data_IF_286270597156
#
_entry.id   IF_286270597156
#
_cell.length_a   1.000
_cell.length_b   1.000
_cell.length_c   1.000
_cell.angle_alpha   90.00
_cell.angle_beta   90.00
_cell.angle_gamma   90.00
#
_symmetry.space_group_name_H-M   'P 1'
#
loop_
_entity.id
_entity.type
_entity.pdbx_description
1 polymer ?
#
# COMPACT_ATOMS: atom_id res chain seq x y z
N UNK A 1 -48.83 -53.10 -26.98
CA UNK A 1 -48.65 -51.92 -26.04
C UNK A 1 -47.22 -51.85 -25.74
N UNK A 2 -46.12 -50.93 -26.10
CA UNK A 2 -44.99 -50.80 -25.51
C UNK A 2 -44.62 -49.55 -25.20
N UNK A 3 -44.79 -49.43 -23.67
CA UNK A 3 -44.51 -47.63 -22.98
C UNK A 3 -42.98 -47.81 -23.00
N UNK A 4 -42.45 -46.70 -23.97
CA UNK A 4 -41.21 -45.58 -24.20
C UNK A 4 -41.11 -45.00 -22.83
N UNK A 5 -40.15 -45.19 -21.75
CA UNK A 5 -40.06 -44.27 -21.05
C UNK A 5 -38.61 -43.17 -21.88
N UNK A 6 -38.81 -41.93 -21.85
CA UNK A 6 -37.93 -40.77 -22.03
C UNK A 6 -37.34 -40.18 -21.20
N UNK A 7 -36.54 -40.72 -21.08
CA UNK A 7 -35.32 -40.25 -19.82
C UNK A 7 -34.94 -38.94 -20.20
N UNK A 8 -35.14 -37.70 -19.55
CA UNK A 8 -34.65 -36.46 -19.63
C UNK A 8 -33.37 -36.47 -18.69
N UNK A 9 -32.10 -36.69 -19.53
CA UNK A 9 -30.87 -35.83 -18.58
C UNK A 9 -31.01 -34.94 -18.65
N UNK A 10 -30.96 -34.00 -17.13
CA UNK A 10 -30.99 -32.73 -17.28
C UNK A 10 -29.16 -32.13 -16.77
N UNK A 11 -28.66 -32.12 -18.15
CA UNK A 11 -27.24 -31.11 -17.99
C UNK A 11 -27.22 -30.24 -17.06
N UNK A 12 -27.08 -30.09 -15.69
CA UNK A 12 -26.37 -28.88 -15.02
C UNK A 12 -25.28 -28.44 -15.52
N UNK A 13 -25.54 -27.20 -16.21
CA UNK A 13 -24.46 -25.95 -16.34
C UNK A 13 -23.91 -25.75 -15.21
N UNK A 14 -23.26 -26.28 -14.56
CA UNK A 14 -22.70 -25.50 -13.65
C UNK A 14 -21.72 -24.25 -14.07
N UNK A 15 -22.22 -23.32 -14.39
CA UNK A 15 -21.53 -21.92 -14.94
C UNK A 15 -20.38 -21.58 -13.09
N UNK A 16 -19.28 -21.77 -13.89
CA UNK A 16 -18.07 -21.45 -12.56
C UNK A 16 -18.09 -19.51 -13.13
N UNK A 17 -18.94 -19.11 -12.38
CA UNK A 17 -18.80 -17.82 -12.21
C UNK A 17 -17.46 -17.39 -11.64
N UNK A 18 -16.73 -16.95 -12.84
CA UNK A 18 -14.87 -16.77 -12.27
C UNK A 18 -15.14 -14.89 -11.70
N UNK A 19 -15.04 -14.84 -10.55
CA UNK A 19 -14.97 -13.87 -9.98
C UNK A 19 -13.63 -13.35 -10.30
N UNK A 20 -13.90 -11.93 -11.23
CA UNK A 20 -12.77 -11.53 -11.79
C UNK A 20 -12.03 -11.49 -10.46
N UNK A 21 -10.61 -11.62 -10.25
CA UNK A 21 -9.27 -11.48 -9.56
C UNK A 21 -9.20 -9.96 -9.48
N UNK A 22 -9.49 -9.13 -9.07
CA UNK A 22 -9.64 -7.82 -8.67
C UNK A 22 -7.89 -7.68 -8.80
N UNK A 23 -7.41 -6.93 -9.42
CA UNK A 23 -5.66 -6.99 -9.59
C UNK A 23 -5.55 -5.66 -8.39
N UNK A 24 -5.42 -6.15 -7.29
CA UNK A 24 -5.75 -5.02 -6.42
C UNK A 24 -4.00 -5.52 -5.96
N UNK A 25 -3.21 -4.28 -6.19
CA UNK A 25 -1.89 -4.05 -5.79
C UNK A 25 -1.08 -2.82 -5.07
N UNK A 26 -0.39 -2.83 -4.40
CA UNK A 26 0.61 -1.87 -3.45
C UNK A 26 1.96 -2.12 -3.60
N UNK A 27 2.69 -1.11 -3.83
CA UNK A 27 4.54 -1.44 -3.91
C UNK A 27 4.79 0.07 -2.94
N UNK A 28 5.29 -0.62 -1.53
CA UNK A 28 5.97 0.39 -0.19
C UNK A 28 7.77 -0.16 -0.94
N UNK A 29 8.11 1.15 -0.26
CA UNK A 29 9.75 1.16 -0.66
C UNK A 29 10.03 2.03 0.60
N UNK A 30 11.17 2.49 0.92
CA UNK A 30 11.71 3.15 1.88
C UNK A 30 13.48 3.64 1.49
N UNK A 31 13.55 5.00 1.63
CA UNK A 31 15.10 5.25 1.50
C UNK A 31 15.36 6.00 2.33
N UNK A 32 16.65 6.21 2.86
CA UNK A 32 17.37 6.93 4.31
C UNK A 32 18.37 8.02 3.31
N UNK A 33 17.71 9.33 3.85
CA UNK A 33 19.01 10.50 3.15
C UNK A 33 20.40 10.32 3.62
N UNK A 34 21.48 11.07 3.76
CA UNK A 34 22.45 11.15 4.78
C UNK A 34 22.37 12.05 5.39
N UNK A 35 21.15 13.21 5.50
CA UNK A 35 21.04 13.71 7.22
C UNK A 35 20.10 13.20 8.04
N UNK A 36 20.45 11.80 8.15
CA UNK A 36 19.83 10.18 8.91
C UNK A 36 17.79 10.71 8.96
N UNK A 37 17.35 11.02 7.59
CA UNK A 37 16.07 11.20 7.46
C UNK A 37 15.42 10.01 6.88
N UNK A 38 14.41 9.19 7.28
CA UNK A 38 13.81 8.45 6.80
C UNK A 38 12.24 8.66 6.40
N UNK A 39 12.40 8.37 4.69
CA UNK A 39 10.77 8.50 3.59
C UNK A 39 11.13 7.12 3.53
N UNK A 40 9.20 6.82 4.05
CA UNK A 40 8.64 5.69 3.32
C UNK A 40 7.86 6.34 2.18
N UNK A 41 7.61 5.60 1.21
CA UNK A 41 7.04 5.57 -0.03
C UNK A 41 5.85 4.59 -0.41
N UNK A 42 4.82 5.02 -1.29
CA UNK A 42 3.79 3.89 -1.82
C UNK A 42 3.21 4.45 -3.42
N UNK A 43 2.67 3.01 -4.05
CA UNK A 43 1.95 3.27 -4.29
C UNK A 43 0.24 2.85 -4.20
N UNK A 44 -0.91 3.31 -4.40
CA UNK A 44 -2.01 2.13 -4.49
C UNK A 44 -2.94 1.75 -5.96
N UNK A 45 -2.44 0.69 -5.82
CA UNK A 45 -3.69 -0.19 -7.39
C UNK A 45 -4.58 -0.33 -6.59
N UNK A 46 -5.74 0.01 -7.63
CA UNK A 46 -7.15 -0.34 -7.36
C UNK A 46 -7.58 -0.14 -9.00
N UNK A 47 -7.97 -1.31 -9.59
CA UNK A 47 -9.01 -1.35 -10.61
C UNK A 47 -10.75 -1.65 -10.52
N UNK A 48 -11.09 -1.84 -9.40
CA UNK A 48 -12.54 -2.30 -9.29
C UNK A 48 -12.91 -1.13 -9.03
N UNK A 49 -12.32 0.15 -8.57
CA UNK A 49 -13.62 1.48 -9.11
C UNK A 49 -12.28 2.46 -8.73
N UNK A 50 -13.26 3.76 -8.80
CA UNK A 50 -12.39 4.98 -8.62
C UNK A 50 -12.22 4.78 -6.90
N UNK A 51 -11.42 4.84 -6.07
CA UNK A 51 -11.69 4.74 -4.52
C UNK A 51 -11.95 6.10 -3.72
N UNK A 52 -12.43 6.92 -4.41
CA UNK A 52 -12.76 8.48 -3.87
C UNK A 52 -11.76 9.36 -2.99
N UNK A 53 -10.46 8.74 -3.11
CA UNK A 53 -9.19 8.97 -2.21
C UNK A 53 -9.53 10.60 -1.98
N UNK A 54 -9.29 10.58 -0.54
CA UNK A 54 -9.33 11.81 0.07
C UNK A 54 -8.11 12.16 1.25
N UNK A 55 -7.84 13.23 1.14
CA UNK A 55 -7.17 13.67 2.60
C UNK A 55 -8.09 14.17 3.81
N UNK A 56 -7.57 13.10 5.24
CA UNK A 56 -8.19 13.56 6.34
C UNK A 56 -7.67 14.43 7.43
N UNK A 57 -7.75 15.46 7.70
CA UNK A 57 -7.33 15.93 9.03
C UNK A 57 -8.06 15.67 10.27
N UNK A 58 -7.29 14.90 11.14
CA UNK A 58 -8.07 14.63 12.43
C UNK A 58 -7.51 15.19 13.62
N UNK A 59 -7.74 16.01 14.38
CA UNK A 59 -7.54 16.96 15.59
C UNK A 59 -7.21 15.92 16.59
N UNK A 60 -6.68 16.44 17.69
CA UNK A 60 -6.59 15.60 19.06
C UNK A 60 -7.43 16.14 19.83
N UNK A 61 -8.07 14.36 20.36
CA UNK A 61 -9.79 14.89 21.02
C UNK A 61 -10.52 14.31 19.98
N UNK A 62 -10.29 13.76 18.97
CA UNK A 62 -11.20 13.53 17.82
C UNK A 62 -11.54 11.98 18.16
N UNK A 63 -13.15 11.85 18.53
CA UNK A 63 -13.25 10.27 19.15
C UNK A 63 -14.06 9.52 17.96
N UNK A 64 -13.58 8.45 17.50
CA UNK A 64 -13.83 7.48 16.58
C UNK A 64 -14.90 6.06 17.01
N UNK A 65 -15.49 6.11 16.20
CA UNK A 65 -15.95 4.21 16.53
C UNK A 65 -16.20 3.68 15.89
N UNK A 66 -15.35 2.49 15.63
CA UNK A 66 -15.08 1.34 14.89
C UNK A 66 -16.54 0.76 14.21
N UNK A 67 -16.41 0.13 13.12
CA UNK A 67 -17.60 -0.35 12.16
C UNK A 67 -17.25 -1.97 12.70
N UNK A 68 -18.21 -2.59 12.58
CA UNK A 68 -18.01 -4.17 12.64
C UNK A 68 -18.97 -4.68 11.52
N UNK A 69 -18.31 -6.12 11.56
CA UNK A 69 -18.85 -7.21 10.74
C UNK A 69 -20.09 -7.08 10.00
N UNK A 70 -21.37 -7.24 11.47
CA UNK A 70 -22.72 -6.92 11.06
C UNK A 70 -23.52 -5.00 10.50
N UNK A 71 -22.41 -4.57 10.15
CA UNK A 71 -22.66 -3.88 9.27
C UNK A 71 -22.57 -1.83 10.72
N UNK A 72 -22.66 -2.36 11.63
CA UNK A 72 -23.06 -1.10 12.28
C UNK A 72 -21.57 -0.37 12.80
N UNK A 73 -21.53 1.17 12.94
CA UNK A 73 -20.96 1.79 13.90
C UNK A 73 -20.83 1.31 14.95
N UNK A 74 -20.34 0.64 16.10
CA UNK A 74 -20.68 -0.09 17.35
C UNK A 74 -19.02 -1.27 17.72
N UNK A 75 -18.41 -1.31 17.26
CA UNK A 75 -17.04 -1.48 17.75
C UNK A 75 -16.69 -0.64 18.76
N UNK A 76 -15.30 -0.87 18.77
CA UNK A 76 -14.28 -0.06 19.87
C UNK A 76 -14.56 1.14 19.53
N UNK A 77 -14.73 2.17 20.41
CA UNK A 77 -14.71 3.64 20.61
C UNK A 77 -12.93 4.00 20.98
N UNK A 78 -12.59 4.82 20.24
CA UNK A 78 -10.93 5.15 20.27
C UNK A 78 -10.59 6.70 19.94
N UNK A 79 -10.32 7.69 20.81
CA UNK A 79 -9.52 9.23 21.03
C UNK A 79 -8.20 9.15 20.16
N UNK A 80 -8.06 10.20 19.25
CA UNK A 80 -6.68 10.74 19.34
C UNK A 80 -6.32 11.44 20.00
N UNK A 81 -5.09 11.09 20.28
CA UNK A 81 -4.27 11.52 21.93
C UNK A 81 -3.12 12.56 20.26
N UNK A 82 -2.80 11.73 19.54
CA UNK A 82 -1.79 12.98 18.76
C UNK A 82 -2.75 13.00 17.49
N UNK A 83 -2.73 14.68 17.04
CA UNK A 83 -3.25 14.72 15.55
C UNK A 83 -2.49 13.91 14.30
N UNK A 84 -3.56 13.81 13.04
CA UNK A 84 -2.74 12.92 12.10
C UNK A 84 -3.57 13.60 10.73
N UNK A 85 -2.59 12.97 9.56
CA UNK A 85 -3.52 14.01 8.59
C UNK A 85 -3.36 12.32 7.72
N UNK A 86 -4.00 11.89 6.85
CA UNK A 86 -3.93 11.16 6.30
C UNK A 86 -5.04 10.30 4.81
N UNK A 87 -4.40 9.38 4.24
CA UNK A 87 -5.44 9.46 3.03
C UNK A 87 -6.33 8.51 2.94
N UNK A 88 -7.40 8.52 2.75
CA UNK A 88 -9.04 7.88 2.73
C UNK A 88 -8.50 7.29 1.47
N UNK A 89 -9.78 5.85 1.44
CA UNK A 89 -10.16 5.80 0.36
C UNK A 89 -11.75 5.23 0.61
N UNK A 90 -12.61 5.14 -0.17
CA UNK A 90 -14.24 4.74 -0.04
C UNK A 90 -14.87 5.49 0.49
N UNK A 91 -14.41 5.41 2.38
CA UNK A 91 -14.92 6.56 3.06
C UNK A 91 -13.50 7.24 3.77
N UNK A 92 -14.39 8.29 4.34
CA UNK A 92 -12.96 9.15 5.11
C UNK A 92 -12.39 8.33 6.47
N UNK A 93 -13.01 7.27 6.93
CA UNK A 93 -12.94 6.63 8.05
C UNK A 93 -11.59 5.49 7.98
N UNK A 94 -11.63 5.23 6.43
CA UNK A 94 -10.71 4.05 5.91
C UNK A 94 -9.23 4.79 5.22
N UNK A 95 -8.47 4.69 6.40
CA UNK A 95 -6.88 5.63 5.97
C UNK A 95 -6.21 4.53 5.31
N UNK A 96 -6.44 5.08 4.00
CA UNK A 96 -5.07 3.84 3.64
C UNK A 96 -3.53 4.26 3.75
N UNK A 97 -2.85 5.41 4.13
CA UNK A 97 -1.86 5.94 4.39
C UNK A 97 -1.89 6.84 4.81
N UNK A 98 -0.93 7.14 6.46
CA UNK A 98 -1.13 8.32 6.95
C UNK A 98 0.10 8.62 7.99
N UNK A 99 0.45 10.14 8.24
CA UNK A 99 1.19 10.55 9.18
C UNK A 99 0.80 11.56 10.46
N UNK A 100 1.11 10.99 11.95
CA UNK A 100 1.06 11.62 12.89
C UNK A 100 2.07 12.67 13.04
N UNK A 101 1.51 13.82 14.01
CA UNK A 101 2.42 14.63 14.63
C UNK A 101 3.52 14.81 15.18
N UNK A 102 4.02 13.33 15.83
CA UNK A 102 4.85 12.72 16.39
C UNK A 102 5.93 11.93 15.03
N UNK A 103 5.38 12.37 13.79
CA UNK A 103 6.10 11.45 12.99
C UNK A 103 6.21 10.15 12.71
N UNK A 104 4.94 8.92 13.40
CA UNK A 104 4.75 8.02 13.05
C UNK A 104 4.08 7.74 11.82
N UNK A 105 4.22 6.92 10.86
CA UNK A 105 3.54 6.51 9.58
C UNK A 105 2.98 5.40 9.63
N UNK A 106 1.92 5.20 9.20
CA UNK A 106 1.43 4.11 8.99
C UNK A 106 0.12 3.97 7.47
N UNK A 107 0.87 2.72 7.34
CA UNK A 107 -0.38 1.95 6.00
C UNK A 107 -0.97 0.81 5.54
N UNK A 108 -2.15 0.66 5.25
CA UNK A 108 -2.37 -0.86 4.75
C UNK A 108 -1.91 -1.15 3.01
N UNK A 109 -1.77 -2.22 2.99
CA UNK A 109 -1.72 -2.95 2.37
C UNK A 109 -2.51 -4.25 1.69
N UNK A 110 -3.23 -4.47 0.41
CA UNK A 110 -4.09 -5.63 0.07
C UNK A 110 -3.19 -6.89 0.36
N UNK A 111 -4.18 -7.66 1.39
CA UNK A 111 -3.32 -9.27 1.45
C UNK A 111 -4.27 -10.32 1.35
N UNK A 112 -4.76 -10.45 -0.04
CA UNK A 112 -5.44 -11.74 -0.48
C UNK A 112 -5.25 -12.99 -0.15
N UNK A 113 -5.94 -13.80 0.06
CA UNK A 113 -5.74 -15.43 0.12
C UNK A 113 -4.47 -15.38 1.52
N UNK A 114 -3.84 -14.10 1.98
CA UNK A 114 -2.91 -15.09 2.84
C UNK A 114 -3.19 -14.52 4.47
N UNK A 115 -3.89 -13.25 4.71
CA UNK A 115 -4.47 -13.28 5.80
C UNK A 115 -6.05 -14.23 6.30
N UNK A 116 -5.88 -13.81 7.54
CA UNK A 116 -7.04 -14.57 8.37
C UNK A 116 -7.03 -14.06 9.67
N UNK A 117 -8.23 -13.14 9.88
CA UNK A 117 -8.54 -12.44 10.69
C UNK A 117 -9.32 -12.98 11.93
N UNK A 118 -9.23 -12.85 13.51
CA UNK A 118 -10.01 -13.13 14.52
C UNK A 118 -11.42 -13.10 14.28
N UNK A 119 -12.25 -14.37 14.41
CA UNK A 119 -13.44 -14.10 14.18
C UNK A 119 -14.53 -13.15 15.04
N UNK A 120 -15.23 -12.44 14.61
CA UNK A 120 -15.81 -11.42 15.09
C UNK A 120 -16.68 -12.16 16.20
N UNK A 121 -16.61 -11.32 17.64
CA UNK A 121 -17.31 -12.01 18.49
C UNK A 121 -17.92 -10.87 19.09
N UNK A 122 -20.03 -10.64 19.21
CA UNK A 122 -20.23 -9.56 19.82
C UNK A 122 -20.13 -9.28 21.43
N UNK A 123 -19.46 -10.09 21.89
CA UNK A 123 -19.35 -10.04 23.50
C UNK A 123 -18.08 -8.68 23.50
N UNK A 124 -16.81 -9.15 22.90
CA UNK A 124 -15.89 -8.52 22.72
C UNK A 124 -15.90 -7.14 21.62
N UNK A 125 -17.15 -6.61 21.15
CA UNK A 125 -17.32 -5.78 20.25
C UNK A 125 -16.18 -4.25 20.57
N UNK A 126 -16.43 -4.01 22.11
CA UNK A 126 -15.90 -2.79 22.54
C UNK A 126 -14.04 -3.22 22.22
N UNK A 127 -13.63 -4.33 22.19
CA UNK A 127 -12.42 -4.46 21.50
C UNK A 127 -12.30 -4.40 20.11
N UNK A 128 -12.80 -4.75 19.47
CA UNK A 128 -13.33 -5.08 18.30
C UNK A 128 -13.06 -3.82 17.22
N UNK A 129 -11.66 -3.71 16.33
CA UNK A 129 -11.42 -2.46 15.63
C UNK A 129 -11.67 -3.48 13.67
N UNK A 130 -12.67 -2.24 12.93
CA UNK A 130 -12.20 -2.45 11.88
C UNK A 130 -11.02 -2.80 11.28
N UNK A 131 -10.48 -3.80 10.24
CA UNK A 131 -9.12 -3.46 9.29
C UNK A 131 -8.90 -2.25 8.75
N UNK A 132 -9.81 -2.09 7.69
CA UNK A 132 -9.60 -0.37 7.30
C UNK A 132 -9.63 0.68 8.44
N UNK A 133 -9.87 0.45 9.33
CA UNK A 133 -9.76 1.66 10.73
C UNK A 133 -8.66 1.34 11.68
N UNK A 134 -7.87 -0.13 11.20
CA UNK A 134 -6.51 0.41 12.02
C UNK A 134 -5.61 1.24 11.72
N UNK A 135 -5.26 1.99 11.00
CA UNK A 135 -4.38 2.53 10.54
C UNK A 135 -4.68 4.17 11.17
N UNK A 136 -5.85 4.68 11.18
CA UNK A 136 -6.14 5.48 12.04
C UNK A 136 -6.52 5.57 13.60
N UNK A 137 -6.79 4.20 14.12
CA UNK A 137 -6.63 3.87 15.60
C UNK A 137 -5.09 4.49 16.18
N UNK A 138 -3.72 3.53 15.18
CA UNK A 138 -2.80 3.45 15.32
C UNK A 138 -1.73 4.75 15.36
N UNK A 139 -2.54 5.30 14.47
CA UNK A 139 -1.93 7.31 14.06
C UNK A 139 -2.35 7.87 15.62
N UNK A 140 -3.66 7.84 16.10
CA UNK A 140 -3.86 8.61 16.83
C UNK A 140 -3.58 8.03 18.30
N UNK A 141 -3.22 6.85 18.42
CA UNK A 141 -2.72 6.49 19.97
C UNK A 141 -1.17 5.78 20.09
N UNK A 142 -0.86 6.26 18.97
CA UNK A 142 0.65 5.75 19.03
C UNK A 142 1.61 6.53 18.42
N UNK A 143 3.05 6.47 18.96
CA UNK A 143 3.90 8.06 18.47
C UNK A 143 4.87 7.25 18.25
N UNK A 144 5.26 5.63 18.46
CA UNK A 144 6.48 4.89 18.22
C UNK A 144 5.79 3.61 17.72
N UNK A 145 6.80 2.54 17.09
CA UNK A 145 6.45 1.28 16.66
C UNK A 145 6.89 0.52 17.81
N UNK A 146 7.17 0.20 18.79
CA UNK A 146 6.75 -0.19 20.09
C UNK A 146 5.39 -0.03 20.58
N UNK A 147 4.71 1.27 20.65
CA UNK A 147 3.63 1.47 20.76
C UNK A 147 2.40 1.09 19.83
N UNK A 148 3.04 0.41 18.70
CA UNK A 148 2.08 -0.19 17.88
C UNK A 148 1.78 -1.53 18.03
N UNK A 149 3.26 -2.37 18.20
CA UNK A 149 3.14 -3.70 18.86
C UNK A 149 1.92 -3.62 20.24
N UNK A 150 2.59 -2.78 21.53
CA UNK A 150 1.28 -2.97 22.47
C UNK A 150 0.12 -2.77 22.40
N UNK A 151 0.01 -1.83 20.80
CA UNK A 151 -1.80 -1.31 21.09
C UNK A 151 -2.76 -2.41 20.08
N UNK A 152 -1.78 -3.01 18.93
CA UNK A 152 -2.48 -4.29 18.25
C UNK A 152 -2.87 -5.23 19.54
N UNK A 153 -1.76 -5.64 20.41
CA UNK A 153 -2.02 -7.03 21.25
C UNK A 153 -3.48 -6.62 22.30
N UNK A 154 -3.87 -5.34 22.20
CA UNK A 154 -5.18 -4.86 23.23
C UNK A 154 -6.46 -5.01 22.54
N UNK A 155 -6.25 -5.18 21.28
CA UNK A 155 -7.72 -5.10 20.31
C UNK A 155 -7.64 -6.66 19.49
N UNK A 156 -8.98 -6.47 18.98
CA UNK A 156 -9.18 -7.34 18.27
C UNK A 156 -9.73 -6.81 16.91
N UNK A 157 -8.91 -7.09 16.08
CA UNK A 157 -8.97 -6.82 14.62
C UNK A 157 -9.69 -7.93 13.88
N UNK A 158 -11.01 -7.43 12.87
CA UNK A 158 -11.59 -7.34 12.05
C UNK A 158 -12.09 -6.92 11.15
N UNK A 159 -12.79 -8.01 9.77
CA UNK A 159 -12.90 -7.42 8.94
C UNK A 159 -14.41 -6.41 9.26
N UNK A 160 -14.08 -5.37 8.15
CA UNK A 160 -15.24 -4.41 7.66
C UNK A 160 -16.70 -5.19 7.39
N UNK A 161 -16.12 -5.96 5.98
CA UNK A 161 -17.01 -6.58 5.24
C UNK A 161 -16.26 -7.90 5.15
N UNK A 162 -17.03 -9.22 6.03
CA UNK A 162 -16.95 -10.68 5.75
C UNK A 162 -16.47 -11.23 4.23
N UNK A 163 -17.15 -10.35 3.51
CA UNK A 163 -17.59 -11.07 2.08
C UNK A 163 -15.67 -10.49 1.37
N UNK A 164 -14.72 -9.38 1.92
CA UNK A 164 -14.00 -8.30 1.66
C UNK A 164 -12.63 -9.57 1.92
N UNK A 165 -11.84 -9.70 1.17
CA UNK A 165 -10.11 -10.13 1.32
C UNK A 165 -10.01 -8.94 2.58
N UNK A 166 -8.59 -9.54 3.08
CA UNK A 166 -8.05 -8.82 4.01
C UNK A 166 -7.25 -8.15 3.66
N UNK A 167 -6.09 -7.27 4.18
CA UNK A 167 -5.24 -6.36 4.40
C UNK A 167 -4.09 -6.68 5.32
N UNK A 168 -2.77 -5.93 5.49
CA UNK A 168 -1.66 -5.59 6.42
C UNK A 168 -1.14 -4.52 6.38
N UNK A 169 -0.27 -4.43 6.79
CA UNK A 169 0.06 -3.14 7.62
C UNK A 169 1.24 -2.97 7.54
N UNK A 170 2.08 -1.71 7.11
CA UNK A 170 3.41 -1.23 7.74
C UNK A 170 3.35 -0.12 8.37
N UNK A 171 4.20 0.07 9.19
CA UNK A 171 4.36 1.23 10.28
C UNK A 171 5.35 1.60 10.66
N UNK A 172 6.06 2.95 10.69
CA UNK A 172 7.43 3.34 10.51
C UNK A 172 7.72 4.47 11.38
N UNK A 173 8.30 4.96 12.05
CA UNK A 173 8.54 6.24 13.36
C UNK A 173 9.85 6.54 12.58
N UNK A 174 10.30 7.83 13.32
CA UNK A 174 11.02 8.47 13.01
C UNK A 174 12.92 8.28 13.33
N UNK A 175 12.90 6.82 14.05
CA UNK A 175 13.96 6.15 14.37
C UNK A 175 14.66 5.53 13.22
N UNK A 176 13.39 5.48 11.88
CA UNK A 176 13.78 4.53 10.77
C UNK A 176 13.35 3.25 10.80
N UNK A 177 12.56 2.80 12.18
CA UNK A 177 12.30 1.92 12.55
C UNK A 177 11.26 1.39 11.51
N UNK A 178 10.72 -0.15 11.16
CA UNK A 178 9.65 -0.13 10.61
C UNK A 178 9.28 -1.51 10.96
N UNK A 179 7.79 -1.88 10.88
CA UNK A 179 7.05 -3.08 11.28
C UNK A 179 6.08 -3.42 10.00
N UNK A 180 6.05 -4.19 9.74
CA UNK A 180 5.35 -5.63 8.93
C UNK A 180 3.89 -6.18 10.05
N UNK A 181 2.77 -6.21 9.83
CA UNK A 181 2.10 -6.64 10.90
C UNK A 181 1.03 -7.49 9.79
N UNK A 182 1.06 -8.34 9.90
CA UNK A 182 0.16 -9.98 9.25
C UNK A 182 -0.54 -10.53 10.73
N UNK A 183 -1.98 -10.87 10.14
CA UNK A 183 -2.79 -11.43 10.36
C UNK A 183 -3.20 -12.63 10.55
N UNK A 184 -2.56 -13.97 10.70
CA UNK A 184 -2.68 -15.29 9.73
C UNK A 184 -3.07 -16.25 11.16
N UNK A 185 -4.40 -17.12 10.59
CA UNK A 185 -4.94 -17.82 11.61
C UNK A 185 -4.95 -17.27 12.93
N UNK A 186 -5.76 -15.88 12.62
CA UNK A 186 -6.29 -15.24 13.69
C UNK A 186 -5.45 -14.43 14.91
N UNK A 187 -4.05 -14.45 14.91
CA UNK A 187 -2.94 -14.53 15.24
C UNK A 187 -1.96 -13.23 14.51
N UNK A 188 -1.81 -12.18 15.47
CA UNK A 188 -0.68 -10.76 14.65
C UNK A 188 0.46 -11.33 14.87
N UNK A 189 1.01 -11.00 13.92
CA UNK A 189 2.64 -11.87 13.72
C UNK A 189 3.13 -10.37 13.11
N UNK A 190 4.17 -10.13 14.06
CA UNK A 190 5.20 -8.83 13.41
C UNK A 190 6.67 -9.29 13.14
N UNK A 191 6.97 -8.58 12.24
CA UNK A 191 7.91 -8.87 11.87
C UNK A 191 8.55 -7.29 11.02
N UNK A 192 10.02 -7.35 11.85
CA UNK A 192 11.22 -5.98 11.82
C UNK A 192 11.36 -6.08 9.68
N UNK A 193 11.23 -4.80 9.39
CA UNK A 193 11.29 -4.83 7.98
C UNK A 193 12.51 -4.12 7.86
N UNK A 194 13.44 -4.84 8.12
CA UNK A 194 15.20 -4.26 7.45
C UNK A 194 15.52 -3.37 6.17
N UNK A 195 14.41 -4.46 5.22
CA UNK A 195 14.63 -3.98 3.96
C UNK A 195 14.14 -2.63 3.74
N UNK A 196 12.74 -2.41 3.97
CA UNK A 196 12.00 -1.46 3.76
C UNK A 196 10.67 -1.28 2.68
N UNK A 197 10.57 -2.63 2.36
CA UNK A 197 9.96 -2.77 1.09
C UNK A 197 8.54 -3.51 1.31
N UNK A 198 7.71 -3.78 0.98
CA UNK A 198 6.13 -4.35 1.31
C UNK A 198 5.41 -3.88 0.04
N UNK A 199 4.97 -5.50 -0.36
CA UNK A 199 4.02 -5.17 -1.62
C UNK A 199 2.52 -6.20 -0.79
N UNK A 200 2.19 -7.35 -1.65
CA UNK A 200 1.07 -7.84 -1.55
C UNK A 200 1.13 -9.63 -1.08
N UNK A 201 -0.01 -10.30 -1.12
CA UNK A 201 0.17 -11.70 -1.14
C UNK A 201 1.73 -12.39 -1.88
N UNK A 202 2.06 -13.61 -1.59
CA UNK A 202 2.29 -13.99 -0.31
C UNK A 202 2.82 -13.50 1.03
N UNK A 203 2.90 -13.58 2.29
CA UNK A 203 3.20 -13.02 3.13
C UNK A 203 4.82 -12.36 3.33
N UNK A 204 5.05 -11.72 4.13
CA UNK A 204 6.46 -10.81 3.95
C UNK A 204 7.38 -11.75 4.33
N UNK A 205 7.86 -12.91 5.11
CA UNK A 205 8.53 -14.24 5.17
C UNK A 205 8.70 -14.67 3.73
N UNK A 206 7.92 -14.74 3.43
CA UNK A 206 8.01 -15.49 1.79
C UNK A 206 8.39 -14.65 0.77
N UNK A 207 8.41 -13.16 0.45
CA UNK A 207 9.06 -12.35 -0.34
C UNK A 207 10.01 -12.50 0.42
N UNK A 208 11.01 -12.33 1.64
CA UNK A 208 12.40 -12.59 1.87
C UNK A 208 13.10 -13.62 1.68
N UNK A 209 12.21 -14.85 1.52
CA UNK A 209 13.03 -15.96 1.31
C UNK A 209 13.25 -15.97 -0.24
N UNK A 210 12.29 -15.19 -1.37
CA UNK A 210 11.82 -15.48 -2.82
C UNK A 210 12.73 -14.95 -3.35
N UNK A 211 13.56 -13.62 -2.43
CA UNK A 211 14.85 -12.70 -2.79
C UNK A 211 16.03 -13.82 -3.00
N UNK A 212 16.46 -15.13 -2.45
CA UNK A 212 17.19 -15.85 -2.68
C UNK A 212 17.32 -16.55 -3.88
N UNK A 213 16.51 -16.02 -4.77
CA UNK A 213 16.41 -16.84 -6.35
C UNK A 213 16.75 -15.80 -7.29
N UNK A 214 17.19 -14.30 -6.70
CA UNK A 214 17.94 -13.46 -7.41
C UNK A 214 19.28 -12.84 -6.73
N UNK A 215 19.73 -13.52 -6.54
CA UNK A 215 21.02 -13.56 -5.87
C UNK A 215 22.35 -13.31 -6.79
N UNK A 216 22.46 -13.90 -8.30
CA UNK A 216 22.75 -13.51 -9.14
C UNK A 216 22.32 -11.55 -9.93
N UNK A 217 21.46 -11.12 -9.13
CA UNK A 217 21.30 -10.03 -9.74
C UNK A 217 22.28 -8.58 -9.13
N UNK A 218 22.78 -8.05 -9.42
CA UNK A 218 23.59 -7.02 -9.51
C UNK A 218 23.76 -5.70 -10.05
N UNK A 219 24.10 -4.37 -9.62
CA UNK A 219 23.51 -3.02 -10.47
C UNK A 219 24.77 -3.10 -11.19
N UNK A 220 24.79 -2.24 -12.58
CA UNK A 220 26.02 -1.62 -13.46
C UNK A 220 25.66 -2.71 -14.15
N UNK A 221 26.59 -3.05 -15.19
CA UNK A 221 26.89 -4.12 -16.16
C UNK A 221 27.70 -5.48 -16.03
N UNK A 222 27.45 -6.84 -16.42
CA UNK A 222 28.11 -8.01 -16.26
C UNK A 222 29.48 -7.22 -16.93
N UNK A 223 30.54 -8.02 -16.88
CA UNK A 223 31.84 -8.13 -17.19
C UNK A 223 31.75 -9.05 -18.45
N UNK A 224 33.11 -8.87 -19.37
CA UNK A 224 32.94 -9.56 -20.84
C UNK A 224 33.15 -11.04 -20.53
N UNK A 225 33.22 -11.99 -21.03
CA UNK A 225 34.26 -13.27 -21.27
C UNK A 225 34.10 -14.02 -21.85
N UNK A 226 34.75 -14.95 -22.38
CA UNK A 226 35.06 -15.99 -23.06
C UNK A 226 33.68 -17.50 -22.13
N UNK A 227 33.06 -17.64 -23.61
CA UNK A 227 32.33 -19.18 -23.23
C UNK A 227 32.68 -19.86 -24.73
N UNK A 228 33.43 -21.21 -23.96
CA UNK A 228 34.15 -21.94 -24.96
C UNK A 228 35.05 -20.80 -26.00
N UNK A 229 34.56 -20.44 -27.07
CA UNK A 229 35.67 -19.62 -28.20
C UNK A 229 34.83 -18.50 -28.60
N UNK A 230 33.87 -17.85 -28.42
CA UNK A 230 32.76 -17.16 -28.19
C UNK A 230 33.38 -16.06 -27.15
N UNK A 231 33.26 -14.80 -27.55
CA UNK A 231 33.33 -13.72 -26.70
C UNK A 231 31.86 -13.09 -26.58
N UNK A 232 31.99 -13.07 -25.31
CA UNK A 232 30.29 -12.50 -24.61
C UNK A 232 30.34 -10.91 -24.22
N UNK A 233 29.97 -10.35 -24.36
CA UNK A 233 29.62 -9.00 -24.06
C UNK A 233 28.69 -8.35 -23.94
N UNK A 234 28.39 -7.71 -22.87
CA UNK A 234 27.11 -6.84 -22.34
C UNK A 234 26.26 -6.10 -23.31
N UNK A 235 25.07 -5.81 -23.57
CA UNK A 235 24.23 -5.36 -24.56
C UNK A 235 24.14 -4.08 -23.80
N UNK A 236 24.65 -3.04 -23.23
CA UNK A 236 24.52 -1.88 -22.35
C UNK A 236 24.22 -2.19 -20.92
N UNK A 237 24.50 -0.67 -20.72
CA UNK A 237 24.26 -0.46 -19.26
C UNK A 237 22.88 -0.88 -18.22
N UNK A 238 23.04 -1.94 -16.93
CA UNK A 238 22.29 -2.59 -16.41
C UNK A 238 21.89 -3.92 -16.92
N UNK A 239 22.87 -4.69 -17.21
CA UNK A 239 22.64 -5.54 -18.19
C UNK A 239 23.45 -7.14 -16.60
N UNK A 240 23.76 -6.17 -15.10
CA UNK A 240 23.99 -6.71 -14.25
C UNK A 240 22.06 -7.16 -13.38
N UNK A 241 21.28 -6.66 -13.73
CA UNK A 241 19.71 -6.91 -13.82
C UNK A 241 19.12 -7.76 -15.02
N UNK A 242 19.61 -8.41 -15.89
CA UNK A 242 19.08 -9.16 -16.42
C UNK A 242 18.39 -10.28 -15.54
N UNK A 243 17.17 -10.60 -16.10
CA UNK A 243 16.41 -11.15 -14.88
C UNK A 243 15.35 -10.90 -13.96
N UNK A 244 15.81 -9.54 -14.14
CA UNK A 244 14.45 -8.65 -12.86
C UNK A 244 13.29 -9.27 -13.27
N UNK A 245 12.50 -9.42 -12.39
CA UNK A 245 11.17 -9.33 -12.87
C UNK A 245 10.34 -8.00 -13.66
N UNK A 246 9.67 -8.63 -14.74
CA UNK A 246 8.95 -6.82 -14.95
C UNK A 246 7.23 -7.38 -14.60
N UNK A 247 6.92 -7.95 -14.74
CA UNK A 247 5.28 -8.36 -14.15
C UNK A 247 4.79 -7.32 -13.30
N UNK A 248 3.35 -7.43 -12.75
CA UNK A 248 3.01 -6.72 -12.15
C UNK A 248 2.68 -7.82 -10.49
N UNK A 249 2.71 -8.88 -10.24
CA UNK A 249 2.56 -9.45 -9.45
C UNK A 249 3.37 -9.23 -8.41
N UNK A 250 2.35 -9.19 -7.14
CA UNK A 250 3.29 -8.84 -5.77
C UNK A 250 4.65 -9.38 -5.64
N UNK A 251 5.38 -10.85 -6.16
CA UNK A 251 6.50 -11.20 -5.73
C UNK A 251 7.17 -10.56 -6.81
N UNK A 252 7.12 -10.17 -8.41
CA UNK A 252 8.38 -9.64 -9.16
C UNK A 252 7.80 -8.11 -8.97
N UNK A 253 7.42 -7.57 -8.27
CA UNK A 253 7.28 -6.03 -7.71
C UNK A 253 8.04 -6.47 -6.26
N UNK A 254 7.88 -7.09 -5.81
CA UNK A 254 8.34 -7.05 -4.12
C UNK A 254 10.35 -7.06 -4.52
N UNK A 255 10.57 -7.97 -5.58
CA UNK A 255 11.93 -8.36 -6.08
C UNK A 255 12.38 -6.86 -6.73
N UNK A 256 11.71 -6.46 -7.86
CA UNK A 256 12.11 -5.25 -8.63
C UNK A 256 12.18 -3.81 -7.46
N UNK A 257 11.05 -3.75 -6.45
CA UNK A 257 11.33 -2.54 -5.65
C UNK A 257 12.65 -2.80 -4.26
N UNK A 258 12.70 -4.24 -3.99
CA UNK A 258 14.14 -4.32 -3.46
C UNK A 258 15.27 -4.01 -3.93
N UNK A 259 15.47 -4.24 -5.28
CA UNK A 259 16.99 -4.19 -6.29
C UNK A 259 16.96 -2.39 -6.39
N UNK A 260 15.65 -1.65 -7.25
CA UNK A 260 15.70 -0.53 -7.28
C UNK A 260 15.98 0.59 -5.99
N UNK A 261 15.14 0.19 -5.07
CA UNK A 261 15.48 0.50 -3.48
C UNK A 261 16.97 0.70 -3.58
N UNK A 262 17.34 -0.48 -2.91
CA UNK A 262 19.02 -0.68 -2.73
C UNK A 262 20.09 -0.07 -3.25
N UNK A 263 19.79 0.19 -4.94
CA UNK A 263 21.22 -0.06 -5.41
C UNK A 263 20.88 2.13 -5.56
N UNK A 264 19.63 2.26 -5.32
CA UNK A 264 19.29 3.85 -5.14
C UNK A 264 20.64 4.73 -4.59
N UNK A 265 20.95 5.69 -5.53
CA UNK A 265 22.23 6.62 -4.35
C UNK A 265 21.61 7.16 -3.48
N UNK A 266 22.08 7.04 -2.32
CA UNK A 266 22.00 7.85 -0.99
C UNK A 266 22.01 9.62 -1.07
N UNK A 267 20.80 10.08 -1.11
CA UNK A 267 20.65 11.65 -1.37
C UNK A 267 21.40 12.62 -0.21
N UNK A 268 21.66 13.38 -0.45
CA UNK A 268 22.04 14.39 1.00
C UNK A 268 20.60 14.31 1.71
N UNK A 269 19.47 15.29 1.43
CA UNK A 269 18.38 15.25 1.67
C UNK A 269 17.07 14.58 1.78
N UNK A 270 16.20 15.13 2.46
CA UNK A 270 14.86 14.48 2.83
C UNK A 270 14.30 14.59 1.66
N UNK A 271 14.36 15.67 1.28
CA UNK A 271 13.64 16.24 -0.41
C UNK A 271 14.10 15.48 -1.55
N UNK A 272 15.07 15.68 -1.93
CA UNK A 272 16.25 15.09 -2.65
C UNK A 272 15.42 13.33 -2.83
N UNK A 273 15.70 13.01 -1.61
CA UNK A 273 14.94 11.34 -1.82
C UNK A 273 13.82 10.83 -1.50
N UNK A 274 12.24 11.87 -1.01
CA UNK A 274 11.57 12.05 -1.78
C UNK A 274 11.44 11.96 -3.36
N UNK A 275 12.02 12.86 -4.05
CA UNK A 275 12.00 12.84 -5.39
C UNK A 275 12.83 11.63 -6.32
N UNK A 276 13.64 10.91 -5.37
CA UNK A 276 13.94 9.60 -5.58
C UNK A 276 12.89 8.43 -5.44
N UNK A 277 12.43 8.65 -4.65
CA UNK A 277 11.15 7.59 -4.23
C UNK A 277 10.11 7.72 -5.31
N UNK A 278 9.48 9.09 -5.83
CA UNK A 278 8.69 8.89 -7.15
C UNK A 278 9.22 8.28 -8.35
N UNK A 279 11.15 8.74 -8.49
CA UNK A 279 11.42 8.37 -9.75
C UNK A 279 11.32 6.37 -9.78
N UNK A 280 11.76 6.00 -8.56
CA UNK A 280 11.83 4.66 -8.15
C UNK A 280 9.88 3.95 -8.17
N UNK A 281 9.35 4.81 -7.89
CA UNK A 281 8.13 4.13 -7.67
C UNK A 281 7.03 4.46 -9.37
N UNK A 282 7.71 5.07 -10.33
CA UNK A 282 7.49 5.34 -11.87
C UNK A 282 7.48 3.65 -12.23
N UNK A 283 8.37 3.02 -11.92
CA UNK A 283 8.45 1.40 -12.42
C UNK A 283 7.17 0.69 -11.74
N UNK A 284 6.31 1.06 -11.33
CA UNK A 284 5.09 0.91 -10.73
C UNK A 284 4.15 1.37 -10.78
N UNK A 285 3.83 2.03 -11.50
CA UNK A 285 2.73 2.87 -12.30
C UNK A 285 1.89 2.15 -13.15
N UNK A 286 0.64 0.93 -12.91
CA UNK A 286 0.50 -0.18 -13.91
C UNK A 286 -0.93 1.05 -14.75
N UNK A 287 -0.79 0.47 -16.12
CA UNK A 287 -1.89 1.30 -17.32
C UNK A 287 -2.76 0.35 -16.66
N UNK A 288 -3.71 0.91 -17.02
CA UNK A 288 -5.32 -0.05 -16.73
C UNK A 288 -5.33 -1.06 -17.62
N UNK A 289 -5.17 -0.81 -18.71
CA UNK A 289 -5.12 -2.46 -19.63
C UNK A 289 -3.80 -3.13 -19.24
N UNK A 290 -3.00 -3.30 -18.46
CA UNK A 290 -2.41 -4.12 -17.96
C UNK A 290 -3.25 -5.17 -17.15
N UNK A 291 -3.84 -4.79 -16.48
CA UNK A 291 -4.46 -5.52 -15.36
C UNK A 291 -5.84 -6.09 -15.81
N UNK A 292 -6.61 -5.71 -17.03
CA UNK A 292 -7.65 -6.38 -17.12
C UNK A 292 -8.10 -6.97 -18.62
N UNK A 293 -9.05 -7.80 -18.87
CA UNK A 293 -8.96 -8.37 -20.19
C UNK A 293 -9.36 -7.70 -21.24
N UNK A 294 -9.48 -7.57 -22.86
CA UNK A 294 -10.26 -6.97 -23.78
C UNK A 294 -11.59 -6.94 -23.21
N UNK A 295 -12.06 -5.67 -23.49
CA UNK A 295 -13.22 -5.45 -23.16
C UNK A 295 -13.55 -5.16 -21.95
N UNK A 296 -12.86 -5.72 -20.53
CA UNK A 296 -13.44 -5.20 -19.39
C UNK A 296 -12.67 -3.73 -18.38
N UNK A 297 -12.10 -3.04 -19.42
CA UNK A 297 -11.57 -2.11 -19.17
C UNK A 297 -12.40 -1.11 -18.68
N UNK A 298 -11.94 -0.49 -17.33
CA UNK A 298 -12.95 0.60 -16.84
C UNK A 298 -12.70 1.23 -17.08
N UNK A 299 -14.14 2.67 -17.99
CA UNK A 299 -14.28 3.51 -18.87
C UNK A 299 -13.28 4.64 -17.86
N UNK A 300 -13.81 4.62 -16.83
CA UNK A 300 -13.87 6.27 -15.88
C UNK A 300 -12.53 6.09 -15.15
N UNK A 301 -11.27 4.96 -15.01
CA UNK A 301 -10.49 4.62 -14.24
C UNK A 301 -8.92 4.75 -15.46
N UNK A 302 -8.24 5.88 -15.57
CA UNK A 302 -6.96 6.35 -16.39
C UNK A 302 -5.78 5.23 -15.95
N UNK A 303 -5.93 5.18 -14.78
CA UNK A 303 -4.67 4.35 -14.15
C UNK A 303 -5.01 3.47 -13.19
N UNK A 304 -4.40 2.21 -13.04
CA UNK A 304 -4.72 0.96 -12.24
C UNK A 304 -4.08 2.00 -10.72
N UNK A 305 -3.02 2.35 -11.16
CA UNK A 305 -1.81 3.30 -9.94
C UNK A 305 -3.12 4.34 -9.65
N UNK A 306 -3.89 4.21 -8.89
CA UNK A 306 -4.37 5.54 -8.77
C UNK A 306 -3.85 6.97 -7.85
N UNK A 307 -3.11 6.66 -6.90
CA UNK A 307 -1.89 7.76 -6.19
C UNK A 307 -0.55 6.96 -5.86
N UNK A 308 0.23 7.73 -5.81
CA UNK A 308 1.51 7.72 -4.97
C UNK A 308 1.76 8.78 -3.98
N UNK A 309 1.99 8.45 -3.18
CA UNK A 309 2.64 8.89 -1.57
C UNK A 309 3.98 8.54 -0.99
N UNK A 310 4.18 9.77 -0.85
CA UNK A 310 6.29 9.63 0.10
C UNK A 310 5.82 10.45 1.23
N UNK A 311 6.30 10.07 2.29
CA UNK A 311 6.35 10.68 3.56
C UNK A 311 7.20 10.72 4.12
N UNK A 312 7.95 11.99 4.37
CA UNK A 312 9.40 12.54 5.23
C UNK A 312 8.57 12.49 7.11
N UNK A 313 8.84 11.45 7.96
CA UNK A 313 8.73 10.99 8.98
C UNK A 313 9.30 12.16 10.04
N UNK A 314 10.23 12.74 9.59
CA UNK A 314 11.37 13.58 10.57
C UNK A 314 10.56 14.83 10.28
N UNK A 315 10.35 15.31 9.25
CA UNK A 315 9.71 16.88 8.51
C UNK A 315 8.36 17.02 8.58
N UNK A 316 7.52 15.74 9.35
CA UNK A 316 6.24 15.87 8.91
C UNK A 316 5.69 16.14 8.22
N UNK A 317 5.88 15.70 6.99
CA UNK A 317 5.58 16.05 5.84
C UNK A 317 4.92 14.72 5.02
N UNK A 318 3.93 14.95 3.61
CA UNK A 318 2.97 14.26 3.50
C UNK A 318 3.18 14.54 1.56
N UNK A 319 3.63 13.94 1.00
CA UNK A 319 3.77 14.30 -0.49
C UNK A 319 2.94 13.39 -1.61
N UNK A 320 2.12 13.71 -2.61
CA UNK A 320 1.57 12.87 -2.83
C UNK A 320 0.91 13.25 -4.66
N UNK A 321 0.85 12.49 -5.40
CA UNK A 321 0.40 12.42 -6.95
C UNK A 321 -0.82 11.65 -7.23
N UNK A 322 -1.75 11.68 -8.06
CA UNK A 322 -2.62 10.82 -8.79
C UNK A 322 -2.60 10.41 -9.58
N UNK A 323 -3.75 9.40 -10.43
CA UNK A 323 -3.86 9.44 -11.63
C UNK A 323 -4.22 10.04 -12.74
N UNK A 324 -4.94 11.72 -11.84
CA UNK A 324 -5.57 12.04 -12.55
C UNK A 324 -4.51 13.46 -12.76
N UNK A 325 -3.36 13.99 -11.45
CA UNK A 325 -2.59 14.89 -11.96
C UNK A 325 -1.48 14.26 -11.15
N UNK A 326 0.07 14.42 -11.96
CA UNK A 326 1.46 14.09 -11.80
C UNK A 326 2.05 15.08 -10.89
N UNK A 327 1.74 16.34 -11.02
CA UNK A 327 2.05 17.02 -10.17
C UNK A 327 2.04 16.86 -8.86
N UNK A 328 3.18 17.21 -8.15
CA UNK A 328 3.66 16.27 -6.74
C UNK A 328 3.09 17.82 -6.19
N UNK A 329 1.99 16.97 -4.69
CA UNK A 329 1.42 18.22 -4.07
C UNK A 329 2.08 17.78 -2.76
N UNK A 330 2.32 18.64 -1.60
CA UNK A 330 2.16 18.20 -0.30
C UNK A 330 1.50 18.96 1.02
N UNK A 331 1.35 18.04 1.80
CA UNK A 331 0.34 18.76 3.28
C UNK A 331 1.84 18.44 4.19
N UNK A 332 1.88 19.84 4.89
CA UNK A 332 2.83 20.59 5.81
C UNK A 332 2.17 20.03 7.77
N UNK A 333 2.80 18.59 7.91
CA UNK A 333 1.64 18.89 9.56
C UNK A 333 2.12 19.71 10.37
N UNK A 334 3.43 20.25 10.42
CA UNK A 334 4.09 21.56 11.24
C UNK A 334 3.09 22.83 11.24
N UNK A 335 2.01 22.76 10.11
CA UNK A 335 1.35 24.06 9.59
C UNK A 335 0.38 24.09 10.22
N UNK A 336 -0.11 22.92 11.45
CA UNK A 336 -1.37 22.25 11.35
C UNK A 336 -1.48 22.57 13.04
N UNK A 337 -2.45 23.14 13.42
CA UNK A 337 -2.38 23.12 15.12
C UNK A 337 -3.41 21.86 15.22
N UNK A 338 -3.57 21.24 15.48
CA UNK A 338 -4.14 19.74 15.94
C UNK A 338 -5.00 19.87 17.03
N UNK A 339 -4.92 21.17 18.03
CA UNK A 339 -5.44 20.91 19.01
C UNK A 339 -6.76 22.29 18.93
N UNK A 340 -6.36 22.81 17.79
CA UNK A 340 -7.74 24.02 17.04
C UNK A 340 -7.94 23.75 15.66
N UNK A 341 -7.62 23.13 15.36
CA UNK A 341 -8.51 22.19 13.66
C UNK A 341 -9.28 21.33 13.90
N UNK A 342 -10.65 22.12 13.14
CA UNK A 342 -11.60 20.95 13.52
C UNK A 342 -11.41 19.66 12.30
N UNK A 343 -11.82 18.41 12.37
CA UNK A 343 -12.01 17.18 11.65
C UNK A 343 -12.19 17.66 10.03
N UNK A 344 -11.83 17.58 8.91
CA UNK A 344 -11.77 17.58 7.76
C UNK A 344 -11.65 16.63 7.08
N UNK A 345 -12.52 16.94 5.59
CA UNK A 345 -12.06 15.34 4.83
C UNK A 345 -12.27 16.06 3.17
N UNK A 346 -11.19 15.72 2.68
CA UNK A 346 -11.22 17.47 0.84
C UNK A 346 -11.00 15.96 0.14
N UNK A 347 -11.16 15.41 -1.20
CA UNK A 347 -10.54 14.81 -2.34
C UNK A 347 -8.93 15.05 -2.66
N UNK A 348 -8.65 14.41 -2.87
CA UNK A 348 -7.34 14.42 -3.23
C UNK A 348 -7.31 14.96 -5.02
N UNK A 349 -8.23 15.38 -5.52
CA UNK A 349 -8.33 16.23 -6.35
C UNK A 349 -9.48 16.80 -6.39
N UNK A 350 -9.98 18.45 -6.40
CA UNK A 350 -11.06 18.70 -6.33
C UNK A 350 -11.10 18.79 -8.32
N UNK A 351 -10.58 19.05 -9.05
CA UNK A 351 -10.50 18.77 -10.66
C UNK A 351 -9.63 17.40 -11.19
N UNK A 352 -10.37 16.53 -11.61
CA UNK A 352 -9.60 15.50 -12.04
C UNK A 352 -9.22 15.67 -14.00
N UNK A 353 -7.99 16.11 -13.37
CA UNK A 353 -7.12 16.79 -15.32
C UNK A 353 -5.82 17.25 -14.59
N UNK A 354 -5.50 16.55 -15.80
CA UNK A 354 -3.78 17.26 -15.32
C UNK A 354 -3.89 18.64 -15.90
N UNK A 355 -2.91 19.26 -14.95
CA UNK A 355 -2.45 20.47 -15.34
C UNK A 355 -1.07 20.62 -16.50
N UNK A 356 -1.29 20.78 -17.52
CA UNK A 356 -0.24 21.43 -18.66
C UNK A 356 0.64 22.82 -18.32
N UNK A 357 2.28 23.14 -18.37
CA UNK A 357 2.53 23.93 -18.01
C UNK A 357 2.67 24.28 -20.10
N UNK A 358 2.46 25.69 -20.69
CA UNK A 358 3.02 25.59 -21.66
C UNK A 358 3.90 26.53 -21.88
N UNK A 359 5.31 25.98 -22.54
CA UNK A 359 6.33 26.58 -22.75
C UNK A 359 5.85 27.71 -23.92
N UNK A 360 5.93 29.04 -23.86
CA UNK A 360 6.12 29.78 -24.97
C UNK A 360 7.83 29.86 -25.85
N UNK A 361 7.95 29.97 -26.61
CA UNK A 361 8.69 29.58 -27.46
C UNK A 361 8.76 30.88 -28.17
N UNK A 362 9.75 32.24 -27.82
CA UNK A 362 9.88 33.15 -28.45
C UNK A 362 10.97 33.42 -29.72
#
# INVERSE_FOLDING_TARGET
MRKTILSITLLALVGVLAVPLSADACTGITLRSKDGTTVVARTIEWAGSNLNSQYVVVPRGYTQQSYTPDGGMNGMRFTARHGYVGFAVEQKEFIAEGLNETGLSAGLFYFPNSGEYQKYDSAEKNRSIADLQLVSFILGECGTVDEVKSKVNEVRITNVDPRASTVHWRFADTSGRQLVLEIVGGVPRFYENKLGVLTNSPGFEWHLTNLNNYVNLFPGGASEHLFGNIELAPLGGGSGFLGLPGDFTPPSRFVRAAFLQVTAPQRTTAFESILQCFHILNNFDIPIGAQFSEGEIPADIPSATQWTAATDMTHRMLYYRTMYNSVIRSIDLHAIDFSKVQYRAKPLDVVKSQTIEIITVE
#
